data_IF_292819100414
#
_entry.id   IF_292819100414
#
_cell.length_a   1.000
_cell.length_b   1.000
_cell.length_c   1.000
_cell.angle_alpha   90.00
_cell.angle_beta   90.00
_cell.angle_gamma   90.00
#
_symmetry.space_group_name_H-M   'P 1'
#
loop_
_entity.id
_entity.type
_entity.pdbx_description
1 polymer ?
#
# COMPACT_ATOMS: atom_id res chain seq x y z
N UNK A 1 6.50 14.98 -11.19
CA UNK A 1 5.99 13.87 -12.44
C UNK A 1 5.63 12.77 -12.13
N UNK A 2 4.92 12.35 -12.76
CA UNK A 2 3.74 11.11 -11.74
C UNK A 2 4.61 9.61 -12.58
N UNK A 3 4.50 8.66 -11.78
CA UNK A 3 5.14 7.53 -12.26
C UNK A 3 4.14 6.97 -13.04
N UNK A 4 4.35 6.03 -13.77
CA UNK A 4 3.68 4.92 -14.59
C UNK A 4 2.81 3.89 -13.67
N UNK A 5 1.44 3.95 -13.45
CA UNK A 5 1.16 3.25 -12.44
C UNK A 5 0.19 2.42 -12.96
N UNK A 6 0.09 1.22 -12.33
CA UNK A 6 -1.33 0.39 -12.76
C UNK A 6 -3.00 0.82 -12.54
N UNK A 7 -3.75 0.83 -12.52
CA UNK A 7 -5.21 1.11 -12.03
C UNK A 7 -5.12 0.99 -10.70
N UNK A 8 -5.11 -0.91 -10.12
CA UNK A 8 -4.98 -0.96 -8.67
C UNK A 8 -3.81 -0.19 -8.06
N UNK A 9 -2.42 -0.03 -8.16
CA UNK A 9 -1.37 0.79 -7.78
C UNK A 9 -1.62 2.09 -7.42
N UNK A 10 -2.86 3.10 -8.15
CA UNK A 10 -3.35 4.04 -8.26
C UNK A 10 -4.34 4.75 -7.11
N UNK A 11 -5.14 3.41 -6.98
CA UNK A 11 -6.25 3.14 -6.35
C UNK A 11 -5.49 3.00 -4.96
N UNK A 12 -4.31 1.69 -4.69
CA UNK A 12 -3.70 1.66 -3.76
C UNK A 12 -3.13 3.10 -2.96
N UNK A 13 -2.78 3.59 -3.78
CA UNK A 13 -1.78 4.57 -3.60
C UNK A 13 -2.68 5.58 -3.18
N UNK A 14 -3.94 5.92 -3.69
CA UNK A 14 -4.71 6.97 -3.11
C UNK A 14 -5.29 6.92 -1.36
N UNK A 15 -5.03 5.55 -1.64
CA UNK A 15 -5.62 4.82 -0.20
C UNK A 15 -4.94 4.97 0.97
N UNK A 16 -3.65 4.99 0.76
CA UNK A 16 -2.52 5.20 1.41
C UNK A 16 -2.02 6.74 1.92
N UNK A 17 -2.10 7.70 0.71
CA UNK A 17 -2.58 9.47 0.95
C UNK A 17 -3.46 9.85 1.94
N UNK A 18 -4.37 9.12 1.48
CA UNK A 18 -6.05 9.51 2.25
C UNK A 18 -5.83 8.99 3.97
N UNK A 19 -5.49 7.52 4.12
CA UNK A 19 -5.39 6.87 5.41
C UNK A 19 -4.30 7.22 6.42
N UNK A 20 -2.97 7.49 5.80
CA UNK A 20 -2.15 8.32 6.52
C UNK A 20 -2.14 9.80 6.59
N UNK A 21 -2.54 10.63 5.48
CA UNK A 21 -2.93 11.94 5.76
C UNK A 21 -1.31 12.28 5.26
N UNK A 22 -0.54 11.49 4.07
CA UNK A 22 0.19 11.94 3.08
C UNK A 22 0.56 13.08 2.21
N UNK A 23 1.20 14.01 2.38
CA UNK A 23 1.63 15.50 1.96
C UNK A 23 1.90 15.06 0.50
N UNK A 24 1.98 13.61 0.07
CA UNK A 24 2.04 13.42 -1.59
C UNK A 24 1.15 13.34 -2.20
N UNK A 25 1.14 13.39 -3.35
CA UNK A 25 -0.05 13.24 -4.20
C UNK A 25 -0.03 11.38 -4.65
N UNK A 26 -1.38 10.88 -5.32
CA UNK A 26 -0.93 9.49 -5.41
C UNK A 26 0.08 9.03 -6.54
N UNK A 27 -0.25 9.96 -7.63
CA UNK A 27 0.34 9.05 -8.87
C UNK A 27 2.32 9.86 -7.98
N UNK A 28 2.37 10.63 -7.57
CA UNK A 28 3.87 10.74 -7.07
C UNK A 28 4.59 10.05 -6.48
N UNK A 29 3.76 8.46 -5.64
CA UNK A 29 4.34 7.39 -5.39
C UNK A 29 5.23 6.25 -6.20
N UNK A 30 6.15 6.44 -6.32
CA UNK A 30 7.27 5.66 -6.89
C UNK A 30 6.59 4.28 -6.65
N UNK A 31 6.21 3.01 -7.81
CA UNK A 31 5.75 2.10 -7.11
C UNK A 31 6.50 0.90 -6.71
N UNK A 32 7.73 1.26 -7.16
CA UNK A 32 8.89 0.60 -7.19
C UNK A 32 9.49 0.71 -5.87
N UNK A 33 9.39 2.21 -5.36
CA UNK A 33 10.17 2.91 -4.14
C UNK A 33 9.93 1.94 -2.82
N UNK A 34 10.42 1.67 -1.89
CA UNK A 34 10.24 1.34 -0.57
C UNK A 34 9.32 2.27 0.01
N UNK A 35 8.41 1.52 0.78
CA UNK A 35 7.01 2.19 1.19
C UNK A 35 7.99 2.61 3.09
N UNK A 36 8.87 1.91 3.69
CA UNK A 36 9.39 2.26 4.50
C UNK A 36 10.83 2.89 4.13
N UNK A 37 10.99 3.78 5.24
CA UNK A 37 12.20 4.66 5.46
C UNK A 37 12.23 5.43 4.22
N UNK A 38 13.32 5.30 3.49
CA UNK A 38 13.42 6.17 2.53
C UNK A 38 12.99 6.26 1.66
N UNK A 39 11.44 5.62 1.22
CA UNK A 39 10.66 5.94 0.18
C UNK A 39 9.25 6.76 0.86
N UNK A 40 8.52 6.47 1.50
CA UNK A 40 7.19 7.22 1.87
C UNK A 40 7.87 7.25 3.88
N UNK A 41 8.18 6.60 4.36
CA UNK A 41 9.08 7.35 5.17
C UNK A 41 8.70 6.64 6.38
N UNK A 42 7.40 5.50 6.03
CA UNK A 42 6.19 4.96 6.61
C UNK A 42 7.31 4.11 7.90
N UNK A 43 6.48 4.17 9.26
CA UNK A 43 6.86 2.73 10.23
C UNK A 43 6.11 1.97 10.46
N UNK A 44 6.70 1.40 11.34
CA UNK A 44 5.34 -0.10 12.32
C UNK A 44 3.88 0.96 11.85
N UNK A 45 4.00 1.59 12.71
CA UNK A 45 2.67 2.15 13.08
C UNK A 45 1.73 2.45 11.91
N UNK A 46 2.09 3.16 10.70
CA UNK A 46 1.55 3.67 9.35
C UNK A 46 0.98 2.30 8.82
N UNK A 47 2.33 1.21 8.85
CA UNK A 47 1.86 -0.15 8.18
C UNK A 47 0.92 -0.95 8.73
N UNK A 48 0.61 -0.71 9.90
CA UNK A 48 -0.56 -0.92 11.02
C UNK A 48 -1.72 -0.62 10.33
N UNK A 49 -2.13 0.34 10.16
CA UNK A 49 -3.06 1.25 9.45
C UNK A 49 -3.32 0.85 8.07
N UNK A 50 -2.44 0.79 7.34
CA UNK A 50 -2.44 0.66 5.99
C UNK A 50 -3.22 -1.34 5.92
N UNK A 51 -2.53 -1.84 6.94
CA UNK A 51 -3.32 -3.20 6.61
C UNK A 51 -4.37 -3.35 7.44
N UNK A 52 -5.24 -2.50 8.02
CA UNK A 52 -6.39 -1.95 8.64
C UNK A 52 -7.59 -1.67 7.31
N UNK A 53 -7.05 -0.51 7.01
CA UNK A 53 -7.57 0.04 5.90
C UNK A 53 -7.84 -0.28 4.59
N UNK A 54 -6.78 -1.39 4.37
CA UNK A 54 -6.91 -2.33 2.71
C UNK A 54 -7.79 -3.37 3.50
N UNK A 55 -7.83 -4.18 4.42
CA UNK A 55 -8.63 -5.43 4.94
C UNK A 55 -10.13 -5.14 4.68
N UNK A 56 -10.19 -4.06 5.61
CA UNK A 56 -11.92 -3.47 5.21
C UNK A 56 -12.09 -2.81 3.72
N UNK A 57 -11.40 -2.21 2.65
CA UNK A 57 -11.39 -1.78 1.49
C UNK A 57 -11.44 -3.21 0.71
N UNK A 58 -11.14 -3.67 0.69
CA UNK A 58 -10.88 -5.34 -0.26
C UNK A 58 -11.31 -6.72 -0.19
N UNK A 59 -11.80 -6.69 1.58
CA UNK A 59 -12.95 -7.66 2.14
C UNK A 59 -11.54 -9.04 2.12
N UNK A 60 -9.87 -8.69 3.04
CA UNK A 60 -9.55 -10.20 2.98
C UNK A 60 -8.75 -9.56 4.16
N UNK A 61 -8.33 -10.71 4.72
CA UNK A 61 -7.36 -9.98 6.15
C UNK A 61 -6.10 -9.59 6.02
N UNK A 62 -5.57 -8.58 6.04
CA UNK A 62 -4.26 -8.64 5.81
C UNK A 62 -3.75 -8.36 7.23
N UNK A 63 -2.51 -8.88 7.62
CA UNK A 63 -2.06 -9.22 9.20
C UNK A 63 -1.07 -8.11 9.17
N UNK A 64 -1.12 -7.16 10.30
CA UNK A 64 0.60 -6.41 10.25
C UNK A 64 1.75 -7.05 11.33
N UNK A 65 1.44 -8.37 11.33
CA UNK A 65 1.98 -9.42 12.22
C UNK A 65 2.51 -10.78 11.62
N UNK A 66 2.19 -10.54 10.20
CA UNK A 66 2.48 -11.71 9.29
C UNK A 66 3.88 -11.43 9.15
N UNK A 67 4.94 -12.58 8.91
CA UNK A 67 6.38 -12.88 8.38
C UNK A 67 7.02 -12.06 7.50
N UNK A 68 5.61 -11.95 6.54
CA UNK A 68 5.23 -12.07 4.69
C UNK A 68 5.14 -10.40 4.56
N UNK A 69 5.05 -9.35 5.93
CA UNK A 69 4.56 -8.18 5.57
C UNK A 69 6.14 -7.70 4.92
N UNK A 70 6.96 -7.87 5.41
CA UNK A 70 8.25 -7.27 4.85
C UNK A 70 8.23 -7.32 3.50
N UNK A 71 7.86 -8.14 3.16
CA UNK A 71 7.58 -8.45 1.50
C UNK A 71 6.54 -7.75 0.95
N UNK A 72 5.24 -8.14 1.42
CA UNK A 72 4.20 -7.33 1.08
C UNK A 72 4.08 -5.88 1.00
N UNK A 73 4.80 -5.06 2.01
CA UNK A 73 4.83 -3.74 1.83
C UNK A 73 6.41 -3.26 1.96
N UNK A 74 7.29 -3.73 0.88
CA UNK A 74 8.45 -3.05 0.56
C UNK A 74 8.14 -2.43 -0.28
N UNK A 75 6.98 -2.38 -1.28
CA UNK A 75 6.78 -1.33 -2.38
C UNK A 75 5.14 -1.23 -2.59
N UNK A 76 4.66 0.05 -3.08
CA UNK A 76 3.24 0.12 -3.74
C UNK A 76 3.31 -1.04 -4.72
N UNK A 77 3.56 -1.46 -5.42
CA UNK A 77 3.70 -2.79 -6.55
C UNK A 77 3.63 -3.83 -5.59
N UNK A 78 4.05 -3.74 -4.83
CA UNK A 78 4.24 -5.49 -4.08
C UNK A 78 2.99 -5.55 -3.01
N UNK A 79 2.26 -3.95 -2.73
CA UNK A 79 1.08 -4.26 -1.87
C UNK A 79 0.14 -4.64 -2.81
N UNK A 80 0.02 -3.63 -3.75
CA UNK A 80 -0.99 -3.84 -5.15
C UNK A 80 -1.01 -5.12 -5.29
N UNK A 81 0.07 -6.16 -5.66
CA UNK A 81 0.07 -7.16 -6.44
C UNK A 81 -0.75 -8.54 -5.34
N UNK A 82 0.08 -8.77 -4.14
CA UNK A 82 -0.66 -9.00 -2.81
C UNK A 82 -2.30 -8.78 -2.77
N UNK A 83 -2.50 -7.51 -2.78
CA UNK A 83 -4.25 -7.03 -3.03
C UNK A 83 -4.47 -7.87 -4.03
N UNK A 84 -4.37 -8.27 -4.96
CA UNK A 84 -4.61 -8.41 -6.59
C UNK A 84 -4.77 -9.80 -6.14
N UNK A 85 -4.16 -10.60 -5.50
CA UNK A 85 -4.35 -12.00 -5.28
C UNK A 85 -5.31 -12.70 -4.68
N UNK A 86 -5.23 -11.35 -3.80
CA UNK A 86 -6.30 -11.47 -2.66
C UNK A 86 -7.76 -10.92 -2.29
N UNK A 87 -7.92 -9.72 -2.81
CA UNK A 87 -9.41 -9.23 -3.07
C UNK A 87 -9.99 -10.27 -3.16
N UNK A 88 -11.24 -9.77 -3.07
CA UNK A 88 -12.97 -10.50 -2.64
C UNK A 88 -13.21 -10.01 -4.43
N UNK A 89 -13.66 -10.84 -5.17
CA UNK A 89 -14.32 -10.65 -6.05
C UNK A 89 -15.43 -9.91 -5.98
N UNK A 90 -15.68 -8.71 -6.44
CA UNK A 90 -17.10 -7.78 -7.25
C UNK A 90 -17.84 -8.31 -7.27
#
# INVERSE_FOLDING_TARGET
>A
MAFVQTDLQREVATLLVEALNLDTAPDAIDPQAPLYGEGLGLDSIDILEVALVVSQRYGFQLRSDDEDNVRIFKSLASLADHIAAHRQPV
#
